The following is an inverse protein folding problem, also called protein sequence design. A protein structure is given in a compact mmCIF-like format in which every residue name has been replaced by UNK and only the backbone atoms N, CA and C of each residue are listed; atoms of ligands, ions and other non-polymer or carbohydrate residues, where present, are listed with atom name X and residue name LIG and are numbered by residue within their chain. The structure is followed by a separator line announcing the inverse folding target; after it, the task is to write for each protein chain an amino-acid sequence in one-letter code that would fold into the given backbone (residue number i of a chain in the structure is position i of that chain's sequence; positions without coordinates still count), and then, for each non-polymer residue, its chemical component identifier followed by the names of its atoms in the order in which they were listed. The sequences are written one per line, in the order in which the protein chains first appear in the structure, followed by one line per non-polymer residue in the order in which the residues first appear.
data_IF_842765131120
#
_entry.id   IF_842765131120
#
_cell.length_a   1.000
_cell.length_b   1.000
_cell.length_c   1.000
_cell.angle_alpha   90.00
_cell.angle_beta   90.00
_cell.angle_gamma   90.00
#
_symmetry.space_group_name_H-M   'P 1'
#
loop_
_entity.id
_entity.type
_entity.pdbx_description
1 polymer ?
#
# COMPACT_ATOMS: atom_id res chain seq x y z
N UNK A 1 9.79 -17.24 -19.77
CA UNK A 1 9.79 -18.00 -18.73
C UNK A 1 10.04 -19.41 -18.48
N UNK A 2 11.40 -20.06 -18.02
CA UNK A 2 12.07 -21.44 -18.09
C UNK A 2 11.27 -21.92 -16.71
N UNK A 3 10.79 -23.08 -16.24
CA UNK A 3 10.78 -23.74 -15.15
C UNK A 3 11.58 -25.41 -15.40
N UNK A 4 12.27 -25.69 -14.21
CA UNK A 4 13.21 -26.95 -14.28
C UNK A 4 12.45 -27.19 -12.97
N UNK A 5 12.42 -28.74 -12.89
CA UNK A 5 11.79 -29.71 -11.73
C UNK A 5 11.94 -30.76 -12.21
N UNK A 6 12.53 -31.61 -10.97
CA UNK A 6 12.73 -32.71 -10.30
C UNK A 6 11.79 -33.21 -9.28
N UNK A 7 12.46 -34.78 -9.08
CA UNK A 7 10.65 -35.03 -8.14
C UNK A 7 11.25 -34.33 -6.68
N UNK A 8 12.32 -33.42 -6.83
CA UNK A 8 12.66 -33.02 -5.02
C UNK A 8 13.46 -31.74 -5.30
N UNK A 9 13.52 -31.11 -5.94
CA UNK A 9 13.55 -29.94 -6.68
C UNK A 9 12.84 -29.12 -7.56
N UNK A 10 12.42 -27.49 -7.65
CA UNK A 10 11.98 -26.68 -8.54
C UNK A 10 12.66 -25.13 -8.89
N UNK A 11 12.69 -25.00 -10.11
CA UNK A 11 13.24 -23.92 -10.03
C UNK A 11 12.76 -23.38 -11.30
N UNK A 12 12.38 -21.51 -11.30
CA UNK A 12 11.90 -20.96 -11.95
C UNK A 12 13.03 -19.77 -12.84
N UNK A 13 13.72 -19.70 -13.57
CA UNK A 13 14.28 -18.67 -14.68
C UNK A 13 13.25 -17.63 -15.27
N UNK A 14 14.03 -16.07 -15.30
CA UNK A 14 13.62 -15.16 -16.20
C UNK A 14 14.92 -14.57 -17.07
N UNK A 15 14.87 -14.96 -18.29
CA UNK A 15 16.22 -15.40 -19.17
C UNK A 15 17.23 -16.34 -18.51
N UNK A 16 18.30 -15.62 -18.28
CA UNK A 16 19.46 -16.58 -17.08
C UNK A 16 19.32 -16.24 -15.69
N UNK A 17 18.44 -15.77 -15.22
CA UNK A 17 18.42 -15.49 -13.78
C UNK A 17 17.37 -16.15 -13.39
N UNK A 18 18.14 -17.30 -12.54
CA UNK A 18 17.18 -17.61 -11.51
C UNK A 18 16.49 -16.91 -10.47
N UNK A 19 15.01 -16.79 -10.26
CA UNK A 19 13.97 -16.32 -9.51
C UNK A 19 13.39 -17.08 -8.39
N UNK A 20 13.08 -18.19 -8.62
CA UNK A 20 12.83 -19.39 -7.88
C UNK A 20 13.66 -20.53 -7.86
N UNK A 21 13.79 -21.32 -6.49
CA UNK A 21 14.65 -22.20 -6.16
C UNK A 21 14.07 -22.98 -5.03
N UNK A 22 13.66 -24.36 -5.20
CA UNK A 22 13.34 -25.11 -4.11
C UNK A 22 14.61 -26.41 -3.90
N UNK A 23 14.86 -26.82 -2.85
CA UNK A 23 15.70 -27.89 -2.28
C UNK A 23 15.59 -28.18 -1.38
N UNK A 24 15.93 -29.03 -0.87
CA UNK A 24 16.47 -29.44 0.63
C UNK A 24 17.06 -28.92 1.34
N UNK A 25 18.34 -27.94 0.99
CA UNK A 25 19.05 -26.82 1.19
C UNK A 25 18.57 -25.86 1.31
N UNK A 26 18.02 -25.26 0.31
CA UNK A 26 17.28 -24.12 0.15
C UNK A 26 15.82 -23.99 -0.13
N UNK A 27 14.84 -23.78 1.04
CA UNK A 27 13.74 -24.32 0.91
C UNK A 27 12.77 -22.98 0.32
N UNK A 28 12.34 -23.14 -0.46
CA UNK A 28 11.38 -21.87 -0.68
C UNK A 28 10.25 -21.48 0.34
N UNK A 29 9.50 -22.38 0.72
CA UNK A 29 8.81 -22.07 1.64
C UNK A 29 8.73 -22.35 2.93
N UNK A 30 8.65 -21.42 3.84
CA UNK A 30 8.35 -21.73 5.57
C UNK A 30 7.00 -21.32 6.34
N UNK A 31 6.69 -22.14 6.71
CA UNK A 31 5.26 -22.38 7.49
C UNK A 31 5.24 -22.29 9.10
N UNK A 32 4.49 -21.89 9.49
CA UNK A 32 3.94 -21.58 10.88
C UNK A 32 3.19 -21.14 11.87
N UNK A 33 3.33 -21.09 13.11
CA UNK A 33 2.31 -20.47 13.53
C UNK A 33 2.55 -19.36 14.84
N UNK A 34 1.68 -18.42 14.66
CA UNK A 34 2.27 -16.98 15.64
C UNK A 34 1.09 -16.34 16.13
N UNK A 35 1.07 -15.29 16.86
CA UNK A 35 0.53 -14.38 17.45
C UNK A 35 0.78 -12.78 17.51
N UNK A 36 -0.27 -12.01 16.69
CA UNK A 36 0.24 -10.72 17.28
C UNK A 36 -0.24 -10.26 18.43
N UNK A 37 0.80 -8.95 18.57
CA UNK A 37 0.05 -8.26 19.93
C UNK A 37 0.61 -6.39 18.83
N UNK A 38 -0.91 -5.87 18.76
CA UNK A 38 -0.74 -4.62 17.93
C UNK A 38 -1.31 -3.55 18.59
N UNK A 39 -0.03 -2.46 19.38
CA UNK A 39 -0.26 -1.53 20.49
C UNK A 39 -0.72 -0.15 18.88
N UNK A 40 -1.85 0.31 18.81
CA UNK A 40 -2.31 1.32 17.97
C UNK A 40 -2.26 2.97 18.95
N UNK A 41 -1.74 3.72 18.32
CA UNK A 41 -1.96 5.13 19.07
C UNK A 41 -2.49 5.87 17.35
N UNK A 42 -3.67 6.47 17.37
CA UNK A 42 -3.83 7.48 16.35
C UNK A 42 -2.96 7.06 15.01
N UNK A 43 -3.20 5.81 14.13
CA UNK A 43 -2.69 5.79 13.45
C UNK A 43 -1.35 5.57 13.19
N UNK A 44 -0.54 5.35 14.54
CA UNK A 44 0.60 4.62 14.53
C UNK A 44 0.63 3.36 15.45
N UNK A 45 0.99 2.23 15.04
CA UNK A 45 1.29 1.14 15.43
C UNK A 45 2.58 0.90 15.58
N UNK A 46 2.06 -0.34 17.07
CA UNK A 46 3.72 -0.91 17.57
C UNK A 46 2.95 -2.47 17.24
N UNK A 47 3.71 -3.45 16.05
CA UNK A 47 3.32 -4.59 15.64
C UNK A 47 4.51 -5.16 16.64
N UNK A 48 4.35 -6.69 17.10
CA UNK A 48 5.01 -7.89 18.03
C UNK A 48 4.73 -8.69 17.16
N UNK A 49 5.24 -9.59 16.61
CA UNK A 49 4.68 -10.80 16.24
C UNK A 49 5.33 -12.07 17.26
N UNK A 50 4.89 -13.11 17.54
CA UNK A 50 5.51 -13.69 18.66
C UNK A 50 5.05 -15.12 17.83
N UNK A 51 5.84 -15.26 16.62
CA UNK A 51 6.11 -16.39 15.93
C UNK A 51 6.85 -17.98 17.42
N UNK A 52 5.81 -18.66 17.36
CA UNK A 52 5.88 -20.57 17.99
C UNK A 52 6.60 -21.12 17.15
N UNK A 53 5.54 -21.32 16.03
CA UNK A 53 6.72 -22.60 15.60
C UNK A 53 6.92 -21.69 13.75
N UNK A 54 8.01 -22.18 13.51
CA UNK A 54 8.36 -22.03 11.79
C UNK A 54 9.15 -22.95 11.69
N UNK A 55 8.80 -23.57 10.18
CA UNK A 55 9.55 -24.77 9.80
C UNK A 55 9.43 -25.09 8.40
N UNK A 56 10.57 -25.42 7.25
CA UNK A 56 10.80 -25.53 6.18
C UNK A 56 9.77 -26.46 5.63
N UNK A 57 9.54 -26.31 4.37
CA UNK A 57 7.95 -27.28 3.54
C UNK A 57 9.44 -28.14 3.23
N UNK A 58 8.83 -29.45 2.80
CA UNK A 58 9.76 -30.39 1.88
C UNK A 58 8.66 -30.54 1.01
N UNK A 59 9.33 -30.34 -0.31
CA UNK A 59 8.68 -30.85 -1.10
C UNK A 59 8.50 -32.69 -1.39
N UNK A 60 7.36 -33.26 -1.71
CA UNK A 60 7.51 -34.41 -1.65
C UNK A 60 6.65 -35.23 -2.70
N UNK A 61 6.04 -34.31 -3.59
CA UNK A 61 5.68 -35.03 -4.62
C UNK A 61 5.02 -34.06 -6.33
N UNK A 62 5.53 -34.25 -6.97
CA UNK A 62 5.58 -33.66 -8.50
C UNK A 62 5.10 -33.76 -9.64
N UNK A 63 3.45 -33.12 -9.98
CA UNK A 63 2.77 -33.44 -10.98
C UNK A 63 2.93 -32.59 -11.80
N UNK A 64 3.34 -32.70 -13.10
CA UNK A 64 3.67 -31.98 -13.97
C UNK A 64 2.58 -32.15 -15.56
N UNK A 65 1.73 -31.36 -15.57
CA UNK A 65 0.81 -31.71 -16.80
C UNK A 65 1.23 -30.33 -18.07
N UNK A 66 0.57 -30.37 -19.66
CA UNK A 66 0.84 -29.51 -20.25
C UNK A 66 0.79 -28.45 -20.05
N UNK A 67 0.54 -27.64 -19.21
CA UNK A 67 0.17 -26.44 -18.86
C UNK A 67 0.38 -25.87 -17.27
N UNK A 68 0.88 -27.39 -16.40
CA UNK A 68 0.33 -26.53 -15.11
C UNK A 68 1.29 -27.65 -14.51
N UNK A 69 2.48 -27.09 -13.50
CA UNK A 69 2.78 -27.88 -12.30
C UNK A 69 2.38 -28.07 -11.07
N UNK A 70 2.06 -28.84 -10.49
CA UNK A 70 1.74 -29.43 -8.65
C UNK A 70 2.83 -29.30 -8.22
N UNK A 71 3.04 -28.51 -6.92
CA UNK A 71 4.13 -29.21 -6.23
C UNK A 71 3.53 -29.53 -5.16
N UNK A 72 3.36 -30.59 -4.21
CA UNK A 72 3.04 -31.14 -3.21
C UNK A 72 4.03 -30.44 -2.17
N UNK A 73 3.43 -30.01 -0.77
CA UNK A 73 4.69 -29.73 0.33
C UNK A 73 4.01 -30.09 1.15
N UNK A 74 4.62 -31.32 1.43
CA UNK A 74 4.15 -32.56 2.85
C UNK A 74 2.67 -32.32 2.48
N UNK A 75 1.75 -32.35 3.70
CA UNK A 75 0.65 -32.47 4.50
C UNK A 75 -0.13 -30.98 4.40
N UNK A 76 1.01 -29.48 4.15
CA UNK A 76 0.12 -28.61 4.36
C UNK A 76 0.19 -27.62 3.17
N UNK A 77 0.76 -27.91 2.38
CA UNK A 77 0.66 -26.69 0.95
C UNK A 77 0.98 -27.42 0.07
N UNK A 78 -0.34 -27.37 -1.19
CA UNK A 78 -0.12 -27.46 -2.62
C UNK A 78 0.30 -26.26 -3.18
N UNK A 79 1.34 -25.58 -4.01
CA UNK A 79 1.85 -24.77 -4.95
C UNK A 79 0.62 -25.43 -6.50
N UNK A 80 -0.11 -24.64 -7.19
CA UNK A 80 -0.22 -25.23 -9.03
C UNK A 80 0.15 -23.92 -9.28
N UNK A 81 1.27 -24.01 -9.98
CA UNK A 81 2.40 -23.09 -10.69
C UNK A 81 1.52 -23.48 -12.26
N UNK A 82 1.31 -22.11 -13.14
CA UNK A 82 0.96 -21.75 -14.59
C UNK A 82 2.27 -20.80 -14.77
N UNK A 83 2.75 -21.15 -15.86
CA UNK A 83 4.01 -20.18 -16.44
C UNK A 83 3.58 -20.19 -18.10
N UNK A 84 3.54 -18.82 -18.49
CA UNK A 84 4.25 -18.84 -20.15
C UNK A 84 5.45 -18.78 -20.27
N UNK A 85 5.63 -17.55 -21.70
CA UNK A 85 7.06 -16.98 -21.72
C UNK A 85 7.06 -16.12 -20.77
N UNK A 86 6.24 -14.58 -20.17
CA UNK A 86 6.37 -13.80 -19.57
C UNK A 86 5.83 -13.59 -18.13
N UNK A 87 4.48 -14.65 -17.86
CA UNK A 87 4.05 -14.99 -16.62
C UNK A 87 4.34 -16.01 -15.77
N UNK A 88 4.48 -15.92 -14.47
CA UNK A 88 4.52 -17.34 -13.76
C UNK A 88 3.06 -16.80 -12.50
N UNK A 89 2.16 -17.55 -12.80
CA UNK A 89 1.31 -17.58 -11.50
C UNK A 89 1.48 -18.97 -10.68
N UNK A 90 1.28 -18.43 -9.08
CA UNK A 90 1.43 -19.49 -7.90
C UNK A 90 0.14 -19.52 -7.25
N UNK A 91 -0.65 -19.95 -7.12
CA UNK A 91 -1.66 -20.40 -6.48
C UNK A 91 -1.60 -21.53 -5.40
N UNK A 92 -1.80 -20.92 -4.28
CA UNK A 92 -1.60 -21.71 -3.02
C UNK A 92 -3.34 -22.22 -2.80
N UNK A 93 -2.98 -23.83 -2.41
CA UNK A 93 -4.18 -24.34 -1.25
C UNK A 93 -3.35 -24.75 0.33
N UNK A 94 -3.74 -24.30 0.87
CA UNK A 94 -3.57 -24.44 2.74
C UNK A 94 -4.45 -26.20 2.94
N UNK A 95 -3.76 -26.60 3.30
CA UNK A 95 -4.45 -27.99 4.17
C UNK A 95 -4.65 -27.95 5.44
N UNK A 96 -3.80 -27.08 6.21
CA UNK A 96 -3.71 -27.18 7.66
C UNK A 96 -3.92 -25.96 8.20
N UNK A 97 -5.05 -25.24 8.40
CA UNK A 97 -6.21 -24.25 8.92
C UNK A 97 -5.25 -23.91 10.23
N UNK A 98 -4.32 -24.15 11.34
CA UNK A 98 -3.49 -23.98 11.45
C UNK A 98 -2.00 -22.89 11.54
N UNK A 99 -2.13 -23.09 10.67
CA UNK A 99 -0.75 -22.12 9.76
C UNK A 99 -1.56 -20.90 9.57
N UNK A 100 -0.77 -19.94 10.01
CA UNK A 100 -1.11 -18.49 9.99
C UNK A 100 -0.03 -17.57 9.59
N UNK A 101 1.32 -18.03 9.31
CA UNK A 101 2.78 -17.62 9.06
C UNK A 101 3.06 -18.61 7.56
N UNK A 102 3.54 -17.47 6.85
CA UNK A 102 3.66 -18.16 5.68
C UNK A 102 4.90 -17.36 5.16
N UNK A 103 5.95 -17.96 4.89
CA UNK A 103 7.41 -17.05 4.59
C UNK A 103 7.67 -17.78 2.76
N UNK A 104 7.85 -16.60 1.97
CA UNK A 104 8.20 -17.29 0.23
C UNK A 104 8.96 -16.59 0.35
N UNK A 105 10.41 -17.55 -0.43
CA UNK A 105 11.91 -16.79 -0.61
C UNK A 105 11.67 -16.90 -2.10
N UNK A 106 12.62 -16.04 -2.47
CA UNK A 106 12.66 -15.17 -3.95
C UNK A 106 14.26 -15.39 -4.06
N UNK A 107 15.07 -16.23 -4.86
CA UNK A 107 16.00 -15.93 -5.11
C UNK A 107 16.70 -14.68 -5.61
N UNK A 108 18.18 -13.80 -5.33
CA UNK A 108 18.28 -12.52 -5.30
C UNK A 108 19.65 -12.91 -5.58
N UNK A 109 20.43 -11.87 -6.19
CA UNK A 109 21.92 -11.57 -6.31
C UNK A 109 22.50 -10.08 -5.46
N UNK A 110 23.44 -10.30 -5.45
CA UNK A 110 24.23 -8.84 -4.83
C UNK A 110 23.82 -7.54 -5.65
N UNK A 111 23.85 -7.66 -6.61
CA UNK A 111 24.13 -6.75 -7.59
C UNK A 111 22.66 -6.15 -7.71
N UNK A 112 21.15 -6.73 -7.35
CA UNK A 112 19.92 -6.91 -7.47
C UNK A 112 19.77 -5.36 -6.83
N UNK A 113 18.45 -4.58 -7.58
CA UNK A 113 17.78 -3.52 -6.67
C UNK A 113 16.53 -3.70 -6.93
N UNK A 114 15.92 -3.44 -5.67
CA UNK A 114 14.22 -3.73 -5.57
C UNK A 114 13.59 -2.50 -5.65
N UNK A 115 12.76 -2.01 -5.89
CA UNK A 115 11.82 -1.11 -6.11
C UNK A 115 10.18 -1.50 -5.85
N UNK A 116 9.63 -0.35 -5.47
CA UNK A 116 7.86 -0.55 -4.77
C UNK A 116 7.63 -0.66 -3.67
N UNK A 117 7.08 -1.57 -3.11
CA UNK A 117 6.61 -1.91 -2.00
C UNK A 117 5.47 -0.86 -1.42
N UNK A 118 4.67 -0.48 -2.43
CA UNK A 118 3.71 1.20 -2.45
C UNK A 118 4.64 2.29 -2.71
N UNK A 119 3.68 3.44 -1.54
CA UNK A 119 4.43 4.68 -1.46
C UNK A 119 5.51 4.53 -0.68
N UNK A 120 7.00 3.98 -0.79
CA UNK A 120 7.84 4.41 0.23
C UNK A 120 8.81 5.94 -0.02
N UNK A 121 8.42 6.32 1.20
CA UNK A 121 9.23 7.84 0.72
C UNK A 121 10.56 7.82 1.37
N UNK A 122 11.21 6.98 1.96
CA UNK A 122 12.54 7.04 2.61
C UNK A 122 13.88 6.57 1.80
N UNK A 123 13.37 5.24 1.00
CA UNK A 123 14.12 5.03 0.10
C UNK A 123 13.88 4.09 -0.88
N UNK A 124 14.54 4.60 -2.22
CA UNK A 124 13.60 4.31 -3.24
C UNK A 124 14.57 2.74 -3.89
N UNK A 125 15.53 2.33 -3.46
CA UNK A 125 16.10 0.95 -3.50
C UNK A 125 15.80 0.64 -2.49
N UNK A 126 15.27 -0.39 -1.94
CA UNK A 126 14.96 -1.46 -1.19
C UNK A 126 15.80 -2.18 -0.37
N UNK A 127 17.38 -2.71 -1.22
CA UNK A 127 17.80 -3.53 -0.59
C UNK A 127 18.75 -3.15 0.47
N UNK A 128 18.77 -4.20 1.36
CA UNK A 128 19.60 -4.11 2.64
C UNK A 128 18.59 -3.43 3.69
N UNK A 129 17.26 -3.80 3.80
CA UNK A 129 15.93 -2.92 4.87
C UNK A 129 15.21 -4.48 4.88
N UNK A 130 13.74 -4.30 5.43
CA UNK A 130 12.88 -5.09 5.21
C UNK A 130 11.68 -3.71 5.38
N UNK A 131 10.55 -4.20 5.12
CA UNK A 131 9.12 -3.20 4.67
C UNK A 131 7.82 -3.88 5.10
N UNK A 132 7.92 -3.48 6.19
CA UNK A 132 6.54 -4.12 6.56
C UNK A 132 5.24 -3.48 5.84
N UNK A 133 4.62 -4.24 5.30
CA UNK A 133 3.34 -4.27 4.01
C UNK A 133 2.10 -3.32 5.39
N UNK A 134 2.07 -2.68 5.88
CA UNK A 134 1.03 -2.07 6.46
C UNK A 134 0.65 -0.87 6.72
N UNK A 135 -0.55 -0.41 6.52
CA UNK A 135 -0.73 1.02 6.29
C UNK A 135 -0.56 1.83 7.74
N UNK A 136 0.24 2.98 7.99
CA UNK A 136 0.49 3.49 9.01
C UNK A 136 0.08 5.17 9.01
N UNK A 137 0.35 5.99 9.90
CA UNK A 137 0.68 7.42 9.99
C UNK A 137 2.12 7.53 9.29
N UNK A 138 2.79 8.37 8.70
CA UNK A 138 3.58 8.60 8.65
C UNK A 138 4.69 9.42 9.48
N UNK A 139 3.56 9.35 10.85
CA UNK A 139 5.18 10.06 11.81
C UNK A 139 5.68 11.64 11.31
N UNK A 140 6.20 11.76 12.69
CA UNK A 140 6.85 13.14 12.27
C UNK A 140 8.27 12.49 12.62
N UNK A 141 9.20 12.90 11.75
CA UNK A 141 10.75 12.22 11.21
C UNK A 141 10.60 10.50 10.74
N UNK A 142 11.58 10.36 10.49
CA UNK A 142 11.64 9.39 9.73
C UNK A 142 12.87 7.93 9.93
N UNK A 143 13.52 8.92 11.31
CA UNK A 143 14.72 7.93 11.51
C UNK A 143 14.65 8.15 13.01
N UNK A 144 14.57 7.12 13.54
CA UNK A 144 14.28 6.50 15.49
C UNK A 144 15.59 7.27 15.87
N UNK A 145 16.64 7.33 15.33
CA UNK A 145 18.21 7.72 16.05
C UNK A 145 17.97 9.31 15.97
N UNK A 146 17.19 10.08 15.61
CA UNK A 146 16.86 11.28 16.06
C UNK A 146 16.50 11.83 16.83
N UNK A 147 16.76 13.15 17.68
CA UNK A 147 15.83 14.08 18.69
C UNK A 147 14.35 14.16 17.86
N UNK A 148 14.35 14.45 16.93
CA UNK A 148 13.00 15.16 16.27
C UNK A 148 11.61 14.18 16.97
N UNK A 149 12.68 12.49 16.11
CA UNK A 149 11.93 11.81 15.94
C UNK A 149 11.36 11.09 17.40
N UNK A 150 12.94 10.77 18.15
CA UNK A 150 12.71 10.51 19.76
C UNK A 150 11.48 11.38 20.23
N UNK A 151 11.88 12.86 20.78
CA UNK A 151 10.87 13.45 21.27
C UNK A 151 9.50 13.49 20.68
N UNK A 152 9.05 13.30 19.91
CA UNK A 152 7.91 13.02 18.98
C UNK A 152 7.19 11.32 19.64
N UNK A 153 8.09 10.23 19.58
CA UNK A 153 8.33 8.73 20.43
C UNK A 153 7.42 8.99 21.90
N UNK A 154 7.98 9.56 22.55
CA UNK A 154 8.17 9.94 24.19
C UNK A 154 6.69 10.98 24.56
N UNK A 155 6.92 11.65 23.58
CA UNK A 155 5.70 12.74 24.45
C UNK A 155 4.76 12.69 23.70
N UNK A 156 4.30 11.86 22.56
CA UNK A 156 3.25 11.54 21.75
C UNK A 156 2.92 10.19 20.86
N UNK A 157 3.58 9.28 21.04
CA UNK A 157 3.51 7.85 20.54
C UNK A 157 3.60 8.13 19.14
N UNK A 158 3.98 9.23 18.13
CA UNK A 158 3.98 9.47 16.93
C UNK A 158 5.28 9.70 16.25
N UNK A 159 6.12 9.47 16.74
CA UNK A 159 7.85 9.39 15.69
C UNK A 159 7.70 8.36 14.29
N UNK A 160 8.04 8.82 13.33
CA UNK A 160 8.11 7.86 12.05
C UNK A 160 9.21 7.01 12.37
N UNK A 161 9.32 6.20 11.23
CA UNK A 161 10.23 5.06 10.44
C UNK A 161 9.92 5.39 9.30
N UNK A 162 11.50 4.87 8.39
CA UNK A 162 11.70 4.67 7.14
C UNK A 162 10.49 4.34 6.45
N UNK A 163 10.20 2.94 7.12
CA UNK A 163 8.98 2.18 5.96
C UNK A 163 7.07 2.81 6.28
N UNK A 164 7.16 3.89 7.58
CA UNK A 164 6.10 4.17 7.50
C UNK A 164 5.00 4.78 6.30
N UNK A 165 4.54 4.37 5.70
CA UNK A 165 3.63 4.90 4.87
C UNK A 165 1.85 4.53 4.56
N UNK A 166 1.36 5.76 3.87
CA UNK A 166 0.02 5.30 3.65
C UNK A 166 -0.73 4.38 2.84
N UNK A 167 0.37 4.12 1.52
CA UNK A 167 -0.11 3.32 0.45
C UNK A 167 0.90 2.44 0.23
N UNK A 168 1.36 1.36 1.55
CA UNK A 168 2.11 0.02 1.26
C UNK A 168 0.88 -0.52 -0.06
N UNK A 169 2.50 -1.52 -0.21
CA UNK A 169 1.41 -2.70 -1.81
C UNK A 169 2.44 -3.96 -1.57
N UNK A 170 1.46 -4.99 -1.48
CA UNK A 170 2.62 -6.25 -1.67
C UNK A 170 3.19 -6.49 -2.92
N UNK A 171 3.76 -5.71 -4.05
CA UNK A 171 4.62 -5.79 -5.07
C UNK A 171 5.91 -5.25 -5.39
N UNK A 172 6.67 -5.78 -5.78
CA UNK A 172 8.27 -4.99 -6.07
C UNK A 172 8.46 -5.59 -7.37
N UNK A 173 9.32 -4.99 -7.52
CA UNK A 173 10.00 -4.73 -9.40
C UNK A 173 11.75 -4.56 -9.04
N UNK A 174 12.18 -5.62 -10.01
CA UNK A 174 13.44 -6.46 -9.40
C UNK A 174 14.64 -5.73 -11.13
N UNK A 175 15.74 -4.95 -10.80
CA UNK A 175 16.87 -4.74 -11.90
C UNK A 175 16.82 -6.20 -12.76
N UNK A 176 16.07 -7.42 -12.13
CA UNK A 176 16.31 -8.82 -13.46
C UNK A 176 14.98 -9.06 -14.10
N UNK A 177 14.53 -7.46 -14.35
CA UNK A 177 13.48 -7.16 -15.24
C UNK A 177 11.75 -8.41 -15.03
N UNK A 178 11.82 -8.38 -13.99
CA UNK A 178 10.64 -8.68 -13.38
C UNK A 178 9.82 -8.08 -12.05
N UNK A 179 8.58 -8.46 -11.95
CA UNK A 179 7.73 -7.76 -11.04
C UNK A 179 7.16 -9.14 -9.96
N UNK A 180 7.00 -8.99 -8.97
CA UNK A 180 6.85 -9.56 -7.89
C UNK A 180 5.17 -8.79 -7.26
N UNK A 181 4.30 -10.08 -7.54
CA UNK A 181 2.90 -9.41 -6.36
C UNK A 181 2.26 -10.80 -5.59
N UNK A 182 1.51 -10.02 -4.70
CA UNK A 182 1.34 -11.38 -3.61
C UNK A 182 0.17 -10.87 -3.62
N UNK A 183 -0.77 -11.88 -3.74
CA UNK A 183 -2.34 -11.69 -3.71
C UNK A 183 -3.02 -11.63 -2.27
N UNK A 184 -2.79 -11.08 -1.53
CA UNK A 184 -3.13 -11.11 0.43
C UNK A 184 -3.55 -9.53 0.37
N UNK A 185 -4.23 -9.60 1.56
CA UNK A 185 -4.60 -8.43 2.38
C UNK A 185 -4.03 -8.51 3.75
N UNK A 186 -3.63 -9.55 4.47
CA UNK A 186 -2.98 -9.57 5.25
C UNK A 186 -1.75 -9.20 5.73
N UNK A 187 -1.69 -8.90 6.40
CA UNK A 187 0.10 -7.99 7.17
C UNK A 187 0.68 -8.55 6.39
N UNK A 188 1.59 -7.96 6.19
CA UNK A 188 3.02 -8.95 5.37
C UNK A 188 4.63 -7.91 5.61
N UNK A 189 5.68 -8.49 6.04
CA UNK A 189 6.51 -7.54 5.81
C UNK A 189 7.58 -8.64 4.81
N UNK A 190 8.33 -7.51 3.98
CA UNK A 190 9.12 -8.11 2.86
C UNK A 190 10.58 -7.58 3.00
N UNK A 191 11.31 -8.75 3.14
CA UNK A 191 13.08 -8.67 4.08
C UNK A 191 13.77 -8.77 2.87
N UNK A 192 14.55 -7.93 2.68
CA UNK A 192 15.48 -7.34 1.22
C UNK A 192 17.20 -7.51 1.28
N UNK A 193 16.83 -7.85 3.26
CA UNK A 193 18.61 -8.05 3.85
C UNK A 193 19.81 -8.60 2.99
N UNK A 194 19.30 -10.13 2.57
CA UNK A 194 19.80 -11.11 2.67
C UNK A 194 20.33 -10.92 1.46
N UNK A 195 21.75 -11.47 0.74
CA UNK A 195 22.45 -10.99 -0.66
C UNK A 195 22.17 -12.09 -1.49
N UNK A 196 21.40 -13.33 -0.87
CA UNK A 196 20.83 -14.72 -1.66
C UNK A 196 19.76 -14.60 -1.87
N UNK A 197 18.64 -14.60 -1.38
CA UNK A 197 17.50 -13.96 -0.92
C UNK A 197 16.57 -13.46 -0.76
N UNK A 198 15.20 -13.03 -1.27
CA UNK A 198 14.15 -12.27 -0.39
C UNK A 198 12.94 -12.76 0.46
N UNK A 199 13.12 -12.78 1.10
CA UNK A 199 12.09 -13.17 2.13
C UNK A 199 10.65 -12.41 2.56
N UNK A 200 9.53 -13.10 1.92
CA UNK A 200 8.36 -12.27 2.10
C UNK A 200 7.58 -13.41 3.18
N UNK A 201 7.72 -12.48 4.27
CA UNK A 201 6.19 -13.11 5.54
C UNK A 201 5.41 -12.57 5.06
N UNK A 202 4.12 -13.24 5.47
CA UNK A 202 2.81 -13.24 5.21
C UNK A 202 1.86 -13.67 6.40
N UNK A 203 1.25 -13.15 6.97
CA UNK A 203 0.26 -13.23 8.18
C UNK A 203 -1.02 -14.38 7.70
N UNK A 204 -1.17 -15.20 6.50
CA UNK A 204 -1.95 -15.88 6.14
C UNK A 204 -0.74 -16.92 4.42
N UNK A 205 -1.82 -17.80 4.12
CA UNK A 205 -0.80 -18.49 3.27
C UNK A 205 -1.74 -17.70 2.08
N UNK A 206 -1.21 -17.15 1.24
CA UNK A 206 -1.56 -15.98 0.24
C UNK A 206 -2.14 -16.71 -0.37
N UNK A 207 -3.65 -16.35 -1.62
CA UNK A 207 -4.25 -16.75 -2.64
C UNK A 207 -3.28 -17.57 -3.83
N UNK A 208 -2.34 -16.06 -4.15
CA UNK A 208 -1.87 -16.55 -5.40
C UNK A 208 -0.44 -15.39 -5.24
N UNK A 209 0.90 -15.79 -6.04
CA UNK A 209 2.19 -15.11 -6.30
C UNK A 209 2.03 -14.90 -7.55
N UNK A 210 2.26 -13.49 -8.06
CA UNK A 210 1.98 -13.42 -9.36
C UNK A 210 3.91 -13.16 -9.76
N UNK A 211 4.39 -13.15 -10.80
CA UNK A 211 5.80 -13.01 -11.49
C UNK A 211 5.53 -12.67 -12.74
N UNK A 212 5.87 -11.26 -13.49
CA UNK A 212 5.77 -11.29 -14.72
C UNK A 212 6.92 -10.28 -15.02
N UNK A 213 7.59 -10.85 -16.17
CA UNK A 213 8.54 -10.35 -16.47
C UNK A 213 8.63 -9.49 -18.14
N UNK A 214 9.93 -8.70 -18.32
CA UNK A 214 9.73 -8.39 -20.05
C UNK A 214 11.35 -8.24 -20.45
N UNK A 215 11.09 -7.76 -21.39
CA UNK A 215 13.29 -7.64 -21.66
C UNK A 215 13.16 -6.23 -21.33
N UNK A 216 12.63 -5.26 -21.30
CA UNK A 216 12.75 -3.63 -21.10
C UNK A 216 12.17 -3.27 -19.77
N UNK A 217 12.41 -2.61 -19.16
CA UNK A 217 11.61 -1.97 -17.99
C UNK A 217 10.30 -1.11 -18.27
N UNK A 218 10.49 -0.33 -19.32
CA UNK A 218 9.64 0.12 -19.94
C UNK A 218 8.11 -1.18 -19.93
N UNK A 219 8.33 -2.00 -20.84
CA UNK A 219 7.47 -3.29 -21.39
C UNK A 219 7.25 -3.83 -20.29
N UNK A 220 8.10 -3.85 -19.02
CA UNK A 220 7.64 -4.10 -17.55
C UNK A 220 6.46 -3.43 -17.12
N UNK A 221 6.76 -2.30 -16.44
CA UNK A 221 6.06 -1.14 -16.56
C UNK A 221 4.84 -1.46 -17.18
N UNK A 222 4.73 -1.60 -18.38
CA UNK A 222 3.17 -1.67 -19.03
C UNK A 222 2.67 -2.81 -18.98
N UNK A 223 3.22 -3.80 -18.38
CA UNK A 223 2.56 -5.34 -17.68
C UNK A 223 1.96 -5.02 -16.50
N UNK A 224 2.64 -4.73 -15.27
CA UNK A 224 2.55 -4.01 -13.95
C UNK A 224 1.16 -3.07 -14.27
N UNK A 225 1.38 -1.78 -14.84
CA UNK A 225 0.12 -0.84 -14.93
C UNK A 225 -1.23 -1.45 -15.83
N UNK A 226 -1.16 -2.58 -16.76
CA UNK A 226 -2.07 -3.42 -17.24
C UNK A 226 -2.76 -4.12 -16.50
N UNK A 227 -1.74 -5.26 -15.42
CA UNK A 227 -2.65 -5.95 -14.20
C UNK A 227 -3.57 -4.77 -13.08
N UNK A 228 -2.73 -3.87 -13.06
CA UNK A 228 -3.36 -3.13 -12.24
C UNK A 228 -4.14 -1.95 -12.34
N UNK A 229 -4.14 -1.62 -13.62
CA UNK A 229 -5.25 -0.46 -14.36
C UNK A 229 -4.01 0.52 -14.27
N UNK A 230 -4.65 1.76 -15.31
CA UNK A 230 -3.49 2.83 -15.15
C UNK A 230 -4.32 3.97 -15.12
N UNK A 231 -3.89 4.87 -14.17
CA UNK A 231 -4.57 6.10 -14.21
C UNK A 231 -5.26 7.14 -15.35
N UNK A 232 -6.70 7.50 -15.20
CA UNK A 232 -7.38 7.97 -16.19
C UNK A 232 -6.36 9.02 -16.60
N UNK A 233 -6.69 9.68 -17.69
CA UNK A 233 -5.88 10.69 -17.71
C UNK A 233 -6.77 12.17 -17.12
N UNK A 234 -5.97 12.87 -16.81
CA UNK A 234 -6.43 14.33 -15.62
C UNK A 234 -6.93 14.99 -16.72
N UNK A 235 -8.13 15.88 -16.10
CA UNK A 235 -8.78 16.90 -17.17
C UNK A 235 -7.43 17.94 -17.07
N UNK A 236 -7.76 18.36 -18.40
CA UNK A 236 -7.02 19.17 -18.75
C UNK A 236 -6.77 20.95 -18.02
N UNK A 237 -7.81 21.54 -17.08
CA UNK A 237 -7.26 21.87 -16.28
C UNK A 237 -6.95 22.18 -15.36
N UNK A 238 -6.50 20.90 -14.81
CA UNK A 238 -5.40 20.75 -13.81
C UNK A 238 -3.82 20.93 -14.06
N UNK A 239 -3.59 21.09 -15.48
CA UNK A 239 -2.03 21.72 -16.09
C UNK A 239 -2.68 23.15 -16.51
N UNK A 240 -3.47 23.74 -16.44
CA UNK A 240 -3.19 25.43 -16.22
C UNK A 240 -2.91 26.58 -15.03
N UNK A 241 -2.68 25.67 -14.12
CA UNK A 241 -1.98 26.74 -12.88
C UNK A 241 -1.63 26.01 -11.77
N UNK A 242 -1.76 26.76 -10.93
CA UNK A 242 -1.57 25.87 -9.28
C UNK A 242 -3.02 25.46 -8.67
N UNK A 243 -2.65 24.56 -8.06
CA UNK A 243 -4.10 24.11 -7.38
C UNK A 243 -3.71 24.48 -5.74
N UNK A 244 -4.01 25.55 -5.33
CA UNK A 244 -4.00 26.24 -4.30
C UNK A 244 -4.83 25.41 -2.77
N UNK A 245 -3.84 25.08 -1.76
CA UNK A 245 -4.92 24.66 -0.57
C UNK A 245 -5.06 26.17 0.33
N UNK A 246 -6.76 26.19 0.75
CA UNK A 246 -6.91 26.67 1.73
C UNK A 246 -7.42 26.74 2.64
N UNK A 247 -8.12 27.12 3.74
CA UNK A 247 -8.33 27.16 4.95
C UNK A 247 -8.56 28.61 5.31
N UNK A 248 -9.89 28.58 6.65
CA UNK A 248 -9.76 29.07 7.49
C UNK A 248 -10.69 30.60 7.42
N UNK A 249 -11.89 30.14 7.14
CA UNK A 249 -13.07 30.91 6.09
C UNK A 249 -12.48 31.77 5.23
N UNK A 250 -13.83 32.35 4.53
CA UNK A 250 -14.04 32.89 3.32
C UNK A 250 -13.09 34.32 2.90
N UNK A 251 -13.31 34.71 3.63
CA UNK A 251 -11.99 36.37 3.78
C UNK A 251 -10.60 35.37 3.50
N UNK A 252 -10.09 34.71 4.40
CA UNK A 252 -8.86 34.14 4.47
C UNK A 252 -8.36 33.11 2.66
N UNK A 253 -9.10 32.40 2.24
CA UNK A 253 -9.59 31.36 1.46
C UNK A 253 -9.11 31.99 0.20
N UNK A 254 -10.60 33.27 0.12
CA UNK A 254 -10.34 33.96 -1.20
C UNK A 254 -9.37 35.16 -1.41
N UNK A 255 -9.34 35.32 -0.35
CA UNK A 255 -8.26 36.70 -0.19
C UNK A 255 -6.87 36.16 -0.49
N UNK A 256 -6.37 34.85 0.00
CA UNK A 256 -5.15 33.71 -0.41
C UNK A 256 -5.12 33.70 -1.99
N UNK A 257 -6.17 33.53 -2.90
CA UNK A 257 -6.54 33.34 -4.57
C UNK A 257 -6.25 34.82 -4.65
N UNK A 258 -6.95 35.83 -4.14
CA UNK A 258 -6.78 37.37 -5.02
C UNK A 258 -4.82 37.15 -4.89
N UNK A 259 -4.68 37.52 -3.70
CA UNK A 259 -2.97 37.99 -4.00
C UNK A 259 -2.26 37.07 -4.43
N UNK A 260 -2.70 35.72 -4.87
CA UNK A 260 -1.71 34.94 -5.93
C UNK A 260 -1.68 35.39 -7.47
N UNK A 261 -3.22 35.73 -7.80
CA UNK A 261 -3.69 36.42 -8.60
C UNK A 261 -3.13 37.82 -9.14
N UNK A 262 -2.98 38.32 -8.02
CA UNK A 262 -2.49 39.75 -8.38
C UNK A 262 -0.86 39.80 -8.24
N UNK A 263 -0.29 38.73 -8.24
CA UNK A 263 0.95 38.37 -8.79
C UNK A 263 1.32 37.75 -9.96
N UNK A 264 0.37 37.72 -11.15
CA UNK A 264 0.00 37.27 -12.02
C UNK A 264 0.45 35.62 -12.14
N UNK A 265 0.35 34.95 -10.86
CA UNK A 265 0.71 33.65 -10.90
C UNK A 265 -1.19 33.44 -11.64
N UNK A 266 -0.60 32.08 -12.30
CA UNK A 266 -1.91 31.51 -12.83
C UNK A 266 -2.67 29.90 -11.68
N UNK A 267 -3.67 30.43 -11.46
CA UNK A 267 -4.79 29.56 -10.94
C UNK A 267 -5.22 28.25 -11.46
N UNK A 268 -5.27 26.61 -11.30
CA UNK A 268 -6.37 26.35 -11.78
C UNK A 268 -7.35 25.60 -10.76
N UNK A 269 -7.14 25.76 -9.82
CA UNK A 269 -8.39 25.77 -8.65
C UNK A 269 -7.53 26.06 -7.43
N UNK A 270 -8.57 26.38 -6.14
CA UNK A 270 -8.00 25.88 -5.06
C UNK A 270 -8.88 24.53 -3.94
N UNK A 271 -7.99 24.21 -3.04
CA UNK A 271 -8.77 23.00 -2.72
C UNK A 271 -9.18 23.62 -0.98
N UNK A 272 -10.37 23.74 -0.83
CA UNK A 272 -10.66 24.09 0.52
C UNK A 272 -10.64 22.95 1.63
N UNK A 273 -10.18 22.68 2.69
CA UNK A 273 -10.41 21.90 3.34
C UNK A 273 -11.15 21.76 4.28
N UNK A 274 -11.78 23.18 4.90
CA UNK A 274 -12.52 23.35 6.00
C UNK A 274 -13.61 23.95 5.27
N UNK A 275 -13.91 23.39 4.26
CA UNK A 275 -15.58 24.08 3.62
C UNK A 275 -16.79 24.09 4.48
N UNK A 276 -16.50 22.70 5.30
CA UNK A 276 -17.57 21.93 6.04
C UNK A 276 -17.45 22.41 7.44
N UNK A 277 -16.86 23.90 7.62
CA UNK A 277 -16.55 23.80 9.35
C UNK A 277 -15.07 22.95 10.05
N UNK A 278 -15.18 24.16 10.79
CA UNK A 278 -14.23 23.30 12.07
C UNK A 278 -15.29 22.86 13.24
N UNK A 279 -14.78 21.89 14.19
CA UNK A 279 -14.93 21.35 15.34
C UNK A 279 -14.01 21.22 16.86
N UNK A 280 -14.07 21.65 17.89
CA UNK A 280 -13.37 21.12 19.13
C UNK A 280 -13.05 19.92 19.78
N UNK A 281 -12.44 19.41 20.11
CA UNK A 281 -12.53 17.99 20.55
C UNK A 281 -11.39 17.58 21.34
N UNK A 282 -11.47 16.79 21.99
CA UNK A 282 -10.37 16.67 23.00
C UNK A 282 -9.00 16.38 22.40
N UNK A 283 -8.80 16.50 21.25
CA UNK A 283 -7.65 16.19 20.36
C UNK A 283 -7.32 17.91 19.66
N UNK A 284 -7.86 19.39 20.61
CA UNK A 284 -7.92 20.45 19.50
C UNK A 284 -9.10 20.52 18.55
N UNK A 285 -8.77 21.73 17.39
CA UNK A 285 -9.63 21.95 16.51
C UNK A 285 -9.32 21.03 15.48
N UNK A 286 -10.51 20.28 15.12
CA UNK A 286 -10.74 19.56 14.04
C UNK A 286 -11.83 20.27 12.97
N UNK A 287 -11.38 18.87 11.60
CA UNK A 287 -12.66 19.47 10.53
C UNK A 287 -13.83 18.73 10.77
N UNK A 288 -14.86 19.67 10.28
CA UNK A 288 -16.44 19.07 10.61
C UNK A 288 -16.77 18.33 9.54
N UNK A 289 -16.93 17.03 9.61
CA UNK A 289 -17.17 16.28 8.65
C UNK A 289 -18.77 16.29 8.45
N UNK A 290 -19.41 16.64 8.01
CA UNK A 290 -21.09 16.82 7.67
C UNK A 290 -21.64 16.72 6.34
N UNK A 291 -20.64 17.12 5.44
CA UNK A 291 -20.70 17.36 3.93
C UNK A 291 -21.50 18.65 3.38
N UNK A 292 -21.80 19.56 4.22
CA UNK A 292 -22.55 20.79 3.98
C UNK A 292 -21.48 21.75 4.26
N UNK A 293 -21.71 22.76 3.36
CA UNK A 293 -20.69 24.07 3.94
C UNK A 293 -20.97 24.64 5.02
N UNK A 294 -20.70 25.48 5.73
CA UNK A 294 -20.55 26.07 6.88
C UNK A 294 -20.60 27.31 6.80
N UNK A 295 -21.90 28.09 6.87
CA UNK A 295 -22.49 28.90 6.56
C UNK A 295 -21.98 30.41 6.99
N UNK A 296 -21.16 30.13 8.58
CA UNK A 296 -20.55 31.57 8.87
C UNK A 296 -19.16 31.57 8.93
N UNK A 297 -18.62 30.30 8.70
CA UNK A 297 -17.29 30.70 8.09
C UNK A 297 -17.28 30.57 6.26
N UNK A 298 -18.24 30.15 5.57
CA UNK A 298 -18.25 30.46 4.04
C UNK A 298 -19.50 30.87 3.54
N UNK A 299 -20.08 32.43 4.23
CA UNK A 299 -21.33 32.85 3.66
C UNK A 299 -21.23 32.68 2.00
N UNK A 300 -22.03 32.71 1.29
CA UNK A 300 -22.36 32.66 -0.06
C UNK A 300 -21.30 31.67 -0.69
N UNK A 301 -20.66 30.77 -0.39
CA UNK A 301 -19.92 29.63 -0.88
C UNK A 301 -20.39 29.63 -2.13
N UNK A 302 -22.02 29.04 -2.32
CA UNK A 302 -21.66 28.59 -3.90
C UNK A 302 -22.05 29.79 -5.36
N UNK A 303 -21.90 31.15 -4.43
CA UNK A 303 -21.87 32.21 -5.22
C UNK A 303 -20.91 32.40 -5.67
N UNK A 304 -19.55 32.08 -4.60
CA UNK A 304 -18.30 32.61 -5.00
C UNK A 304 -17.47 31.29 -6.03
N UNK A 305 -18.59 30.13 -5.45
CA UNK A 305 -17.87 28.70 -6.74
C UNK A 305 -17.99 29.11 -7.94
N UNK A 306 -19.31 29.71 -8.27
CA UNK A 306 -20.00 30.22 -9.61
C UNK A 306 -19.18 31.29 -10.10
N UNK A 307 -18.61 32.34 -8.97
CA UNK A 307 -17.78 33.49 -9.58
C UNK A 307 -16.26 32.73 -10.02
N UNK A 308 -15.99 32.08 -9.17
CA UNK A 308 -13.85 31.27 -9.84
C UNK A 308 -14.31 30.60 -11.11
N UNK A 309 -15.69 29.64 -11.19
CA UNK A 309 -15.35 29.00 -12.39
C UNK A 309 -15.55 29.18 -13.34
N UNK A 310 -16.53 30.78 -13.63
CA UNK A 310 -16.48 31.85 -14.57
C UNK A 310 -15.17 32.44 -15.04
N UNK A 311 -14.46 32.07 -13.97
CA UNK A 311 -12.62 32.73 -14.63
C UNK A 311 -12.24 31.43 -14.63
N UNK A 312 -12.76 30.13 -15.20
CA UNK A 312 -11.75 29.07 -15.40
C UNK A 312 -10.90 28.25 -14.52
N UNK A 313 -11.38 28.72 -13.04
CA UNK A 313 -10.90 28.72 -11.55
C UNK A 313 -11.45 27.11 -11.06
N UNK A 314 -10.79 25.99 -10.78
CA UNK A 314 -11.97 24.62 -10.14
C UNK A 314 -12.07 24.84 -7.89
N UNK A 315 -13.12 24.81 -7.86
CA UNK A 315 -13.39 24.51 -6.51
C UNK A 315 -12.89 23.38 -6.10
N UNK A 316 -12.40 22.96 -5.20
CA UNK A 316 -11.88 21.51 -4.64
C UNK A 316 -12.38 21.55 -3.39
N UNK A 317 -13.63 20.53 -2.95
CA UNK A 317 -14.15 20.47 -1.33
C UNK A 317 -13.38 19.12 -0.74
N UNK A 318 -12.48 19.64 0.29
CA UNK A 318 -12.16 18.02 0.93
C UNK A 318 -13.21 17.27 1.98
N UNK A 319 -12.96 15.80 1.14
CA UNK A 319 -14.77 15.12 1.58
C UNK A 319 -13.80 13.75 2.25
N UNK A 320 -14.15 13.77 3.43
CA UNK A 320 -13.33 12.27 4.02
C UNK A 320 -15.02 11.35 4.25
N UNK A 321 -14.75 9.84 4.14
CA UNK A 321 -15.98 9.07 3.83
C UNK A 321 -16.65 9.58 5.38
N UNK A 322 -16.17 9.93 6.31
CA UNK A 322 -16.58 9.79 7.55
C UNK A 322 -17.88 10.64 8.17
N UNK A 323 -18.78 10.69 8.58
CA UNK A 323 -19.29 11.90 9.22
C UNK A 323 -19.59 11.93 10.48
N UNK A 324 -19.73 13.20 11.23
CA UNK A 324 -19.95 13.54 12.29
C UNK A 324 -21.06 12.71 13.10
N UNK A 325 -20.78 12.58 14.28
CA UNK A 325 -21.75 11.75 15.19
C UNK A 325 -23.27 12.28 15.19
N UNK A 326 -22.79 14.01 15.63
CA UNK A 326 -24.10 14.73 15.87
C UNK A 326 -24.52 15.73 14.71
N UNK A 327 -24.13 15.49 13.30
CA UNK A 327 -24.49 15.96 12.17
C UNK A 327 -25.71 15.34 11.82
N UNK A 328 -26.56 16.48 10.94
CA UNK A 328 -27.76 16.27 9.77
C UNK A 328 -27.76 14.73 9.79
N UNK A 329 -26.90 15.33 8.91
CA UNK A 329 -26.44 14.21 7.46
C UNK A 329 -26.62 12.76 7.99
N UNK A 330 -25.51 12.40 9.36
CA UNK A 330 -25.44 11.06 9.77
C UNK A 330 -26.64 10.99 10.60
N UNK A 331 -27.12 11.32 11.09
CA UNK A 331 -28.52 11.03 11.15
C UNK A 331 -29.86 10.85 10.87
N UNK A 332 -29.79 11.56 9.06
CA UNK A 332 -30.57 11.43 8.41
C UNK A 332 -30.22 9.43 7.73
N UNK A 333 -28.62 10.06 7.15
CA UNK A 333 -28.25 8.62 6.99
C UNK A 333 -28.91 7.55 7.98
N UNK A 334 -28.19 7.10 9.06
CA UNK A 334 -29.15 6.29 10.44
C UNK A 334 -30.37 6.00 10.04
N UNK A 335 -31.36 6.72 9.55
CA UNK A 335 -33.04 6.57 9.34
C UNK A 335 -33.04 5.50 8.37
N UNK A 336 -32.22 5.79 7.53
CA UNK A 336 -32.12 4.80 6.06
C UNK A 336 -31.44 3.76 5.94
N UNK A 337 -30.37 3.30 6.67
CA UNK A 337 -29.87 2.42 7.42
C UNK A 337 -29.55 1.41 8.45
N UNK A 338 -30.11 1.68 9.07
CA UNK A 338 -30.67 1.37 10.26
C UNK A 338 -31.75 0.00 10.35
N UNK A 339 -31.34 -1.45 10.56
CA UNK A 339 -32.77 -2.12 10.70
C UNK A 339 -33.28 -1.98 11.44
N UNK A 340 -34.64 -1.90 11.49
CA UNK A 340 -35.94 -1.19 11.53
C UNK A 340 -35.40 -1.13 13.48
N UNK A 341 -35.82 -0.34 14.03
CA UNK A 341 -35.97 -0.18 15.68
C UNK A 341 -36.79 -0.91 15.92
N UNK A 342 -36.18 -2.20 16.83
CA UNK A 342 -36.89 -3.43 17.67
C UNK A 342 -37.00 -2.25 19.15
#
# INVERSE_FOLDING_TARGET
MQIKVNDNEFQLFVGEKRILEHSKERPMIYVGVGQEDVDMYRGNFKITDYVTERFPLKLTDVIQTADTVRLCFESYIIAKIKCDENLCTIDFEQKDDRINRFWFRVAADKEEKCYGCGEQMSYFNLRGRNFPIWTSEPGVGRDKTTYVTWRSDVENKAGGDYYNTNYPQPTFVSTNKYYLHVDSTAYADFDFRNDSFHELQIWEVPKQIRIECADTYLKLLERLTAYFGRQPKLPDWVYNGLIIGVQGGNERSFGLLDKTLDKNIKVAGIWCQDWCGKRVTSFGKRLQWDWKYHKEMYPDLPKKIKEINANGIKFLGYVNPYLVNDGELYKDCLLYTSPSPR
#
